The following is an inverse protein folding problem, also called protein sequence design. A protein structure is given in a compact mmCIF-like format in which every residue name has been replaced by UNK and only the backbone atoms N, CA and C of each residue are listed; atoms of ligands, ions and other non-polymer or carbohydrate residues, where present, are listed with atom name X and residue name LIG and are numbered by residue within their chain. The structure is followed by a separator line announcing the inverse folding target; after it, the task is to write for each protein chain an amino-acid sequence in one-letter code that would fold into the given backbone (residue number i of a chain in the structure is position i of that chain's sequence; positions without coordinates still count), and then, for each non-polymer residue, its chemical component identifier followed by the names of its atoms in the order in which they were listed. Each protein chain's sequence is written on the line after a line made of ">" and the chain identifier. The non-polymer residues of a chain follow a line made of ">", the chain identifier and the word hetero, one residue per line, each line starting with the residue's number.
data_IF_151392268114
#
_entry.id   IF_151392268114
#
_cell.length_a   1.000
_cell.length_b   1.000
_cell.length_c   1.000
_cell.angle_alpha   90.00
_cell.angle_beta   90.00
_cell.angle_gamma   90.00
#
_symmetry.space_group_name_H-M   'P 1'
#
loop_
_entity.id
_entity.type
_entity.pdbx_description
1 polymer ?
#
# COMPACT_ATOMS: atom_id res chain seq x y z
N UNK A 1 -7.40 5.53 -27.82
CA UNK A 1 -7.87 6.87 -26.22
C UNK A 1 -6.01 6.38 -25.84
N UNK A 2 -5.11 7.15 -26.18
CA UNK A 2 -3.80 6.89 -25.36
C UNK A 2 -3.92 7.34 -23.61
N UNK A 3 -3.62 6.48 -23.09
CA UNK A 3 -3.53 6.44 -21.89
C UNK A 3 -2.59 7.52 -21.52
N UNK A 4 -3.43 8.78 -20.57
CA UNK A 4 -2.38 10.21 -20.03
C UNK A 4 -1.05 9.30 -19.29
N UNK A 5 -0.41 10.14 -19.84
CA UNK A 5 1.15 9.42 -19.26
C UNK A 5 1.31 9.58 -17.55
N UNK A 6 0.41 10.61 -16.85
CA UNK A 6 0.10 10.67 -15.87
C UNK A 6 -0.43 9.23 -14.83
N UNK A 7 -1.35 8.60 -15.29
CA UNK A 7 -1.48 7.05 -15.19
C UNK A 7 -0.38 6.64 -14.60
N UNK A 8 -0.15 6.29 -15.59
CA UNK A 8 1.45 5.31 -15.71
C UNK A 8 2.14 5.66 -14.74
N UNK A 9 2.67 7.11 -14.88
CA UNK A 9 3.19 8.03 -13.48
C UNK A 9 2.61 7.48 -12.55
N UNK A 10 1.17 7.56 -12.18
CA UNK A 10 1.19 7.79 -10.71
C UNK A 10 1.03 6.17 -10.66
N UNK A 11 1.06 5.24 -10.96
CA UNK A 11 1.03 3.90 -10.71
C UNK A 11 2.53 3.22 -10.71
N UNK A 12 3.43 3.78 -10.97
CA UNK A 12 5.00 3.48 -11.19
C UNK A 12 5.20 4.24 -9.60
N UNK A 13 4.87 5.51 -9.27
CA UNK A 13 5.34 5.86 -8.12
C UNK A 13 4.89 4.82 -7.37
N UNK A 14 3.57 4.66 -7.46
CA UNK A 14 2.35 3.81 -6.51
C UNK A 14 3.56 2.45 -5.89
N UNK A 15 3.57 1.71 -6.98
CA UNK A 15 4.05 0.44 -7.00
C UNK A 15 6.00 0.82 -6.32
N UNK A 16 7.09 2.01 -6.29
CA UNK A 16 7.72 1.91 -5.80
C UNK A 16 7.44 2.75 -4.32
N UNK A 17 6.90 3.63 -4.22
CA UNK A 17 6.41 3.84 -3.36
C UNK A 17 5.80 2.06 -1.95
N UNK A 18 5.42 1.47 -2.77
CA UNK A 18 4.59 -0.04 -1.29
C UNK A 18 5.76 -1.13 -1.40
N UNK A 19 6.68 -1.41 -2.55
CA UNK A 19 8.17 -1.68 -2.55
C UNK A 19 8.67 -1.29 -1.21
N UNK A 20 9.08 0.41 -1.77
CA UNK A 20 10.11 0.82 0.09
C UNK A 20 9.11 0.94 0.98
N UNK A 21 7.90 0.99 1.23
CA UNK A 21 6.72 0.53 2.61
C UNK A 21 7.23 -0.86 2.86
N UNK A 22 7.43 -1.98 2.18
CA UNK A 22 7.72 -3.33 2.50
C UNK A 22 9.04 -3.39 2.84
N UNK A 23 9.90 -2.42 2.38
CA UNK A 23 11.56 -2.81 2.75
C UNK A 23 11.57 -1.55 4.44
N UNK A 24 10.79 -1.01 4.54
CA UNK A 24 10.17 -0.31 5.99
C UNK A 24 9.62 -1.28 6.96
N UNK A 25 9.00 -1.96 6.81
CA UNK A 25 8.36 -3.11 7.56
C UNK A 25 9.43 -3.86 7.69
N UNK A 26 10.00 -4.25 6.67
CA UNK A 26 11.48 -5.31 7.56
C UNK A 26 12.39 -4.60 8.73
N UNK A 27 12.46 -3.14 8.34
CA UNK A 27 13.19 -2.58 9.35
C UNK A 27 12.80 -2.16 10.61
N UNK A 28 11.12 -1.90 10.78
CA UNK A 28 10.42 -2.15 11.66
C UNK A 28 10.71 -3.72 12.33
N UNK A 29 10.80 -4.82 11.80
CA UNK A 29 10.99 -5.81 12.45
C UNK A 29 12.89 -5.91 12.32
N UNK A 30 13.60 -5.73 12.07
CA UNK A 30 15.13 -6.11 12.39
C UNK A 30 15.03 -5.17 13.18
N UNK A 31 14.66 -4.10 13.83
CA UNK A 31 14.97 -3.10 14.94
C UNK A 31 14.28 -3.24 15.91
N UNK A 32 13.89 -4.73 15.96
CA UNK A 32 12.68 -4.76 17.05
C UNK A 32 11.64 -4.12 17.64
N UNK A 33 11.71 -3.27 16.08
CA UNK A 33 9.89 -1.82 16.66
C UNK A 33 9.11 -2.32 16.65
N UNK A 34 8.69 -3.58 16.60
CA UNK A 34 6.98 -3.67 15.69
C UNK A 34 5.71 -3.89 17.25
N UNK A 35 6.96 -3.53 18.49
CA UNK A 35 5.89 -3.27 19.38
C UNK A 35 6.13 -1.77 20.30
N UNK A 36 6.91 -0.69 19.65
CA UNK A 36 6.99 0.23 19.95
C UNK A 36 5.81 1.30 20.31
N UNK A 37 4.76 0.83 20.00
CA UNK A 37 3.41 1.75 19.65
C UNK A 37 2.89 0.51 19.76
N UNK A 38 2.59 -0.02 21.05
CA UNK A 38 1.40 -0.98 21.41
C UNK A 38 0.10 -1.04 21.22
N UNK A 39 -0.85 0.36 20.28
CA UNK A 39 -1.65 0.43 20.44
C UNK A 39 -1.96 0.51 19.25
N UNK A 40 -3.05 0.23 18.36
CA UNK A 40 -4.04 0.45 17.18
C UNK A 40 -5.15 0.41 17.08
N UNK A 41 -5.47 1.43 16.17
CA UNK A 41 -5.32 2.48 15.57
C UNK A 41 -4.61 3.84 16.02
N UNK A 42 -4.71 4.18 17.37
CA UNK A 42 -3.89 5.56 17.71
C UNK A 42 -2.27 5.06 17.72
N UNK A 43 -2.19 5.89 18.41
CA UNK A 43 -0.80 6.06 18.62
C UNK A 43 -0.26 6.77 20.16
N UNK A 44 0.08 5.74 21.29
CA UNK A 44 -0.65 6.31 22.65
C UNK A 44 -1.35 6.73 22.87
N UNK A 45 -2.64 6.38 22.45
CA UNK A 45 -3.88 7.25 22.45
C UNK A 45 -4.34 8.82 21.80
N UNK A 46 -3.49 8.79 21.10
CA UNK A 46 -3.67 10.34 20.31
C UNK A 46 -3.92 9.48 18.72
N UNK A 47 -4.85 10.08 18.36
CA UNK A 47 -5.50 10.09 16.50
C UNK A 47 -3.87 9.80 16.08
N UNK A 48 -3.34 8.93 15.14
CA UNK A 48 -1.94 8.58 14.91
C UNK A 48 -1.68 9.81 13.69
N UNK A 49 -2.69 10.64 13.14
CA UNK A 49 -1.67 12.09 12.35
C UNK A 49 -1.58 12.59 12.50
N UNK A 50 -1.88 13.11 14.28
CA UNK A 50 -1.59 14.04 15.13
C UNK A 50 -0.58 13.61 16.34
N UNK A 51 0.04 12.57 16.12
CA UNK A 51 1.04 12.32 17.17
C UNK A 51 2.08 12.91 17.49
N UNK A 52 2.58 13.58 17.96
CA UNK A 52 3.56 14.96 18.24
C UNK A 52 5.12 14.12 17.66
N UNK A 53 5.57 14.76 16.70
CA UNK A 53 6.87 14.55 15.95
C UNK A 53 8.24 14.25 17.01
N UNK A 54 7.98 15.46 17.68
CA UNK A 54 9.36 15.44 19.29
C UNK A 54 9.34 14.11 19.61
N UNK A 55 7.95 13.56 19.55
CA UNK A 55 8.56 11.94 20.73
C UNK A 55 8.82 10.72 19.03
N UNK A 56 8.89 11.02 18.13
CA UNK A 56 9.41 9.86 16.92
C UNK A 56 10.88 9.79 17.65
N UNK A 57 11.13 8.94 18.32
CA UNK A 57 12.38 8.60 18.85
C UNK A 57 12.26 7.23 19.04
N UNK A 58 14.03 6.76 18.56
CA UNK A 58 14.16 4.86 18.38
C UNK A 58 12.98 4.14 17.95
N UNK A 59 12.66 3.08 18.11
CA UNK A 59 10.99 2.32 17.92
C UNK A 59 9.86 2.95 17.09
N UNK A 60 9.72 3.79 17.94
CA UNK A 60 8.69 4.51 17.77
C UNK A 60 8.40 5.59 16.37
N UNK A 61 9.66 5.85 16.03
CA UNK A 61 10.25 6.47 14.85
C UNK A 61 9.58 5.30 13.71
N UNK A 62 10.17 3.96 13.67
CA UNK A 62 9.95 3.20 12.55
C UNK A 62 8.71 2.44 12.72
N UNK A 63 8.07 2.14 13.32
CA UNK A 63 6.56 1.59 13.65
C UNK A 63 5.80 2.60 13.53
N UNK A 64 5.67 3.72 13.42
CA UNK A 64 4.55 5.10 13.32
C UNK A 64 4.91 5.29 12.32
N UNK A 65 5.95 5.99 11.57
CA UNK A 65 6.46 6.28 10.38
C UNK A 65 5.57 4.95 9.24
N UNK A 66 6.26 3.44 9.55
CA UNK A 66 5.62 2.76 8.82
C UNK A 66 3.55 3.08 8.57
N UNK A 67 3.35 3.11 9.72
CA UNK A 67 2.02 3.66 9.36
C UNK A 67 1.11 4.70 9.08
N UNK A 68 2.16 5.38 8.80
CA UNK A 68 1.53 6.44 8.52
C UNK A 68 1.80 6.56 6.68
N UNK A 69 3.26 5.88 6.61
CA UNK A 69 3.10 5.55 4.76
C UNK A 69 2.18 4.67 4.26
N UNK A 70 2.08 3.59 5.35
CA UNK A 70 0.57 2.65 5.13
C UNK A 70 -0.52 3.16 4.54
N UNK A 71 -0.78 3.80 5.61
CA UNK A 71 -2.06 5.12 5.40
C UNK A 71 -2.34 5.70 4.15
N UNK A 72 -0.87 6.51 3.91
CA UNK A 72 -0.89 7.30 2.32
C UNK A 72 -1.09 6.65 1.52
N UNK A 73 -0.51 5.14 1.83
CA UNK A 73 -0.59 4.04 0.15
C UNK A 73 -2.12 3.56 0.34
N UNK A 74 -2.78 3.52 1.05
CA UNK A 74 -3.94 3.04 1.46
C UNK A 74 -4.87 4.49 0.34
N UNK A 75 -4.77 5.30 0.87
CA UNK A 75 -5.68 6.37 0.30
C UNK A 75 -5.27 6.70 -1.27
N UNK A 76 -4.16 6.96 -1.36
CA UNK A 76 -3.61 6.24 -3.20
C UNK A 76 -4.57 5.34 -3.63
N UNK A 77 -4.19 4.27 -3.25
CA UNK A 77 -4.75 2.92 -3.64
C UNK A 77 -6.14 3.45 -4.21
N UNK A 78 -7.39 4.00 -3.04
CA UNK A 78 -8.48 4.48 -3.41
C UNK A 78 -8.79 5.16 -4.86
N UNK A 79 -7.80 6.26 -4.30
CA UNK A 79 -7.31 7.35 -5.89
C UNK A 79 -7.62 6.49 -6.78
N UNK A 80 -6.67 5.93 -7.15
CA UNK A 80 -6.20 5.02 -8.62
C UNK A 80 -7.54 4.23 -8.65
N UNK A 81 -8.12 3.70 -7.38
CA UNK A 81 -9.07 2.34 -8.08
C UNK A 81 -10.77 3.47 -8.59
N UNK A 82 -10.49 4.78 -8.44
CA UNK A 82 -12.04 5.98 -8.27
C UNK A 82 -11.39 6.16 -9.64
N UNK A 83 -10.23 6.41 -10.24
CA UNK A 83 -9.83 7.21 -11.60
C UNK A 83 -9.82 6.38 -12.27
N UNK A 84 -9.46 5.37 -12.76
CA UNK A 84 -9.79 4.42 -13.23
C UNK A 84 -11.11 4.02 -13.70
N UNK A 85 -12.14 3.76 -12.44
CA UNK A 85 -13.35 3.52 -12.56
C UNK A 85 -14.18 4.83 -13.51
N UNK A 86 -13.64 6.02 -13.11
CA UNK A 86 -14.41 7.36 -14.00
C UNK A 86 -13.63 7.05 -15.21
N UNK A 87 -12.74 7.07 -15.35
CA UNK A 87 -12.21 6.86 -17.03
C UNK A 87 -12.86 5.80 -18.03
N UNK A 88 -13.68 4.82 -16.97
CA UNK A 88 -14.36 3.90 -17.63
C UNK A 88 -13.38 2.59 -17.97
N UNK A 89 -12.36 2.37 -17.58
CA UNK A 89 -11.44 1.24 -17.62
C UNK A 89 -12.23 0.08 -18.40
N UNK A 90 -11.25 -1.00 -19.19
CA UNK A 90 -11.54 -2.19 -18.88
C UNK A 90 -12.15 -2.72 -17.36
N UNK A 91 -13.11 -3.84 -17.49
CA UNK A 91 -13.54 -4.13 -16.32
C UNK A 91 -12.68 -4.92 -15.56
N UNK A 92 -11.97 -5.84 -15.96
CA UNK A 92 -10.63 -6.41 -15.53
C UNK A 92 -9.42 -5.30 -14.91
N UNK A 93 -9.44 -4.22 -15.18
CA UNK A 93 -8.80 -3.20 -14.52
C UNK A 93 -8.95 -2.93 -13.54
N UNK A 94 -10.64 -2.40 -13.72
CA UNK A 94 -11.34 -1.60 -12.60
C UNK A 94 -11.36 -2.83 -11.28
N UNK A 95 -12.03 -4.15 -11.62
CA UNK A 95 -11.81 -5.19 -11.25
C UNK A 95 -10.63 -5.05 -10.33
N UNK A 96 -9.48 -5.29 -10.87
CA UNK A 96 -8.19 -5.45 -10.28
C UNK A 96 -8.10 -4.56 -9.19
N UNK A 97 -8.07 -3.24 -9.17
CA UNK A 97 -8.40 -1.86 -8.63
C UNK A 97 -9.05 -2.04 -7.47
N UNK A 98 -9.92 -2.46 -7.61
CA UNK A 98 -10.92 -2.38 -5.89
C UNK A 98 -10.04 -3.96 -5.56
N UNK A 99 -9.87 -4.61 -5.82
CA UNK A 99 -9.11 -6.00 -5.29
C UNK A 99 -8.23 -5.13 -4.53
N UNK A 100 -6.95 -4.40 -5.40
CA UNK A 100 -5.87 -3.43 -4.65
C UNK A 100 -6.65 -2.76 -3.23
N UNK A 101 -7.27 -2.01 -3.64
CA UNK A 101 -8.54 -1.62 -2.42
C UNK A 101 -8.89 -2.47 -1.13
N UNK A 102 -9.61 -3.71 -1.28
CA UNK A 102 -9.54 -4.80 -0.43
C UNK A 102 -8.20 -5.48 0.24
N UNK A 103 -7.26 -5.58 -0.78
CA UNK A 103 -6.23 -6.40 -0.38
C UNK A 103 -5.02 -5.12 0.67
N UNK A 104 -5.01 -4.04 0.36
CA UNK A 104 -4.33 -3.06 1.55
C UNK A 104 -5.65 -2.47 2.19
N UNK A 105 -6.50 -2.94 2.75
CA UNK A 105 -7.26 -2.68 3.71
C UNK A 105 -7.05 -4.06 4.69
N UNK A 106 -7.49 -4.78 4.11
CA UNK A 106 -6.97 -6.32 4.97
C UNK A 106 -5.95 -6.15 5.48
N UNK A 107 -5.07 -6.42 4.46
CA UNK A 107 -3.64 -5.58 5.24
C UNK A 107 -3.38 -5.04 5.96
N UNK A 108 -4.33 -3.51 6.82
CA UNK A 108 -3.98 -2.59 7.49
C UNK A 108 -4.33 -3.11 9.12
N UNK A 109 -5.60 -4.34 8.61
CA UNK A 109 -6.20 -4.82 9.63
C UNK A 109 -5.03 -5.96 10.26
N UNK A 110 -4.65 -6.87 9.40
CA UNK A 110 -3.55 -7.73 9.98
C UNK A 110 -2.44 -7.48 10.29
N UNK A 111 -2.07 -5.90 10.15
CA UNK A 111 -0.86 -4.77 10.50
C UNK A 111 -1.49 -4.47 12.30
N UNK A 112 -2.45 -3.93 11.99
CA UNK A 112 -2.94 -3.72 13.63
C UNK A 112 -3.16 -4.80 14.63
N UNK A 113 -3.60 -6.13 13.99
CA UNK A 113 -3.60 -7.54 15.14
C UNK A 113 -2.16 -8.01 15.10
N UNK A 114 -1.47 -7.53 14.42
CA UNK A 114 0.09 -8.08 14.61
C UNK A 114 0.25 -7.21 15.49
N UNK A 115 0.16 -5.78 15.92
CA UNK A 115 0.25 -5.16 17.50
C UNK A 115 -0.20 -5.64 18.19
N UNK A 116 -1.43 -5.57 18.41
CA UNK A 116 -2.51 -6.31 19.31
C UNK A 116 -2.39 -7.55 19.71
N UNK A 117 -1.91 -8.30 19.39
CA UNK A 117 -1.78 -9.59 19.53
C UNK A 117 -0.54 -10.09 19.91
N UNK A 118 0.45 -9.12 19.77
CA UNK A 118 2.18 -9.11 20.25
C UNK A 118 3.04 -9.91 19.11
N UNK A 119 2.81 -9.54 18.07
CA UNK A 119 3.50 -10.15 17.03
C UNK A 119 3.37 -11.62 16.65
N UNK A 120 2.14 -12.47 17.05
CA UNK A 120 2.26 -13.98 16.82
C UNK A 120 2.71 -13.92 15.23
N UNK A 121 3.13 -15.18 15.05
CA UNK A 121 3.59 -15.80 14.02
C UNK A 121 3.04 -15.64 12.18
N UNK A 122 2.10 -16.11 12.60
CA UNK A 122 0.82 -16.57 11.53
C UNK A 122 0.24 -15.66 11.31
N UNK A 123 -0.58 -14.26 11.87
CA UNK A 123 -0.91 -12.89 11.69
C UNK A 123 0.78 -12.18 10.97
N UNK A 124 1.55 -11.84 11.66
CA UNK A 124 2.07 -11.43 10.86
C UNK A 124 3.05 -11.74 9.92
N UNK A 125 3.35 -13.04 9.24
CA UNK A 125 3.66 -13.51 8.06
C UNK A 125 2.72 -13.67 7.32
N UNK A 126 1.22 -13.43 7.61
CA UNK A 126 0.21 -13.25 6.92
C UNK A 126 0.04 -12.21 5.72
N UNK A 127 -0.06 -11.34 6.76
CA UNK A 127 0.80 -9.44 6.50
C UNK A 127 1.71 -9.43 5.81
N UNK A 128 2.96 -10.34 6.03
CA UNK A 128 4.08 -10.15 4.98
C UNK A 128 3.71 -10.41 3.56
N UNK A 129 3.06 -11.84 3.51
CA UNK A 129 2.58 -12.25 2.42
C UNK A 129 1.25 -11.67 1.52
N UNK A 130 0.65 -11.19 2.08
CA UNK A 130 -0.75 -10.17 1.29
C UNK A 130 0.30 -8.71 0.79
N UNK A 131 1.37 -8.57 1.55
CA UNK A 131 2.12 -7.02 1.33
C UNK A 131 2.35 -7.50 0.26
N UNK A 132 3.09 -8.42 -0.69
CA UNK A 132 4.13 -8.74 -1.58
C UNK A 132 3.04 -9.09 -2.64
N UNK A 133 1.50 -9.84 -2.29
CA UNK A 133 0.66 -10.02 -3.09
C UNK A 133 -0.21 -8.97 -3.83
N UNK A 134 -0.09 -7.33 -2.68
CA UNK A 134 -0.70 -6.56 -3.21
C UNK A 134 0.24 -5.81 -4.35
N UNK A 135 1.59 -5.93 -3.94
CA UNK A 135 2.45 -5.44 -4.86
C UNK A 135 2.64 -5.81 -6.25
N UNK A 136 2.91 -7.07 -6.35
CA UNK A 136 2.09 -7.92 -7.88
C UNK A 136 0.84 -7.57 -8.19
N UNK A 137 -0.04 -7.30 -7.51
CA UNK A 137 -1.73 -6.65 -7.79
C UNK A 137 -1.43 -5.34 -8.95
N UNK A 138 -0.84 -4.28 -8.00
CA UNK A 138 -0.52 -3.62 -9.04
C UNK A 138 0.47 -3.58 -9.89
N UNK A 139 1.51 -4.01 -10.16
CA UNK A 139 2.42 -4.34 -11.12
C UNK A 139 2.02 -4.60 -12.26
N UNK A 140 0.76 -5.98 -12.01
CA UNK A 140 -0.06 -6.27 -12.89
C UNK A 140 -1.04 -5.11 -13.36
N UNK A 141 -1.39 -4.54 -12.91
CA UNK A 141 -2.50 -3.49 -13.09
C UNK A 141 -1.52 -2.06 -14.51
N UNK A 142 -0.14 -2.14 -13.86
CA UNK A 142 0.52 -1.51 -14.89
C UNK A 142 0.61 -2.07 -15.77
N UNK A 143 1.26 -3.20 -16.41
CA UNK A 143 1.51 -4.10 -17.27
C UNK A 143 0.06 -3.91 -18.48
N UNK A 144 -0.91 -4.72 -17.91
CA UNK A 144 -2.29 -4.68 -18.57
C UNK A 144 -2.41 -3.09 -19.23
N UNK A 145 -2.37 -1.81 -18.24
CA UNK A 145 -2.34 -1.04 -19.46
C UNK A 145 -1.66 -0.60 -19.78
N UNK A 146 -0.23 -0.84 -20.12
CA UNK A 146 0.86 -0.61 -20.73
C UNK A 146 1.17 -1.28 -22.10
N UNK A 147 0.38 -2.66 -22.20
CA UNK A 147 0.72 -3.49 -23.05
C UNK A 147 -0.65 -3.40 -24.24
N UNK A 148 -2.00 -2.66 -23.32
CA UNK A 148 -3.25 -2.39 -24.41
C UNK A 148 -3.09 -1.21 -24.98
N UNK A 149 -1.74 0.19 -24.60
CA UNK A 149 -1.87 1.20 -25.44
C UNK A 149 -0.49 0.77 -26.26
N UNK A 150 0.35 -0.12 -26.29
CA UNK A 150 1.29 -0.78 -27.23
C UNK A 150 0.21 -1.36 -28.34
N UNK A 151 -0.35 -2.05 -28.29
CA UNK A 151 -1.06 -2.71 -29.11
C UNK A 151 -1.89 -1.69 -29.93
N UNK A 152 -2.73 -0.90 -29.25
CA UNK A 152 -3.50 0.07 -30.06
C UNK A 152 -2.74 0.78 -30.72
N UNK A 153 -1.32 1.33 -30.15
CA UNK A 153 -0.34 1.84 -31.69
C UNK A 153 0.33 1.76 -32.47
N UNK A 154 0.19 0.15 -32.38
CA UNK A 154 0.89 -0.52 -33.40
C UNK A 154 -0.72 -1.21 -34.70
N UNK A 155 -1.71 -1.28 -33.90
CA UNK A 155 -2.84 -1.59 -34.55
C UNK A 155 -3.14 -0.13 -35.71
N UNK A 156 -2.88 1.18 -35.38
CA UNK A 156 -3.11 2.98 -36.16
C UNK A 156 -1.76 2.82 -36.79
N UNK A 157 -1.25 2.00 -37.02
CA UNK A 157 0.43 2.40 -37.87
C UNK A 157 -0.31 1.51 -38.76
#
# INVERSE_FOLDING_TARGET
>A
MTYSNFIKFYLKVLIFAVFFLIFWGALVKSHNAGLSVPDWPTTYGYNMFAYPVSRWKGGIFYEHLHRLIASLIGALTVVMAVVLTLKKEKRNIVLLSWLSVFLVSVQGVLGGLTVIYRLPVLISSAHGVLAQTFLLVLILIYFLITNKEKLLNFANK
#
